data_IF_988427600240
#
_entry.id   IF_988427600240
#
_cell.length_a   1.000
_cell.length_b   1.000
_cell.length_c   1.000
_cell.angle_alpha   90.00
_cell.angle_beta   90.00
_cell.angle_gamma   90.00
#
_symmetry.space_group_name_H-M   'P 1'
#
loop_
_entity.id
_entity.type
_entity.pdbx_description
1 polymer ?
#
# COMPACT_ATOMS: atom_id res chain seq x y z
N UNK A 1 -19.19 22.80 21.68
CA UNK A 1 -19.31 21.48 21.38
C UNK A 1 -19.11 20.97 19.93
N UNK A 2 -18.34 20.31 19.40
CA UNK A 2 -18.29 20.12 18.40
C UNK A 2 -19.39 18.62 17.92
N UNK A 3 -19.95 18.34 17.23
CA UNK A 3 -21.04 16.91 17.01
C UNK A 3 -20.46 16.40 15.33
N UNK A 4 -20.02 14.95 15.45
CA UNK A 4 -19.92 14.15 14.69
C UNK A 4 -20.73 12.99 14.19
N UNK A 5 -21.02 12.83 13.20
CA UNK A 5 -21.86 11.81 12.35
C UNK A 5 -21.32 10.25 12.59
N UNK A 6 -21.75 9.82 14.00
CA UNK A 6 -21.33 8.51 13.55
C UNK A 6 -21.70 7.19 12.86
N UNK A 7 -23.17 7.26 12.72
CA UNK A 7 -23.95 6.81 11.25
C UNK A 7 -24.89 7.60 10.64
N UNK A 8 -24.95 6.75 9.69
CA UNK A 8 -25.79 7.55 8.27
C UNK A 8 -25.44 8.74 7.72
N UNK A 9 -23.98 8.76 7.58
CA UNK A 9 -23.83 9.50 6.86
C UNK A 9 -24.40 10.22 5.25
N UNK A 10 -24.63 8.93 4.37
CA UNK A 10 -25.74 8.74 2.98
C UNK A 10 -27.22 9.29 3.25
N UNK A 11 -27.57 8.48 4.45
CA UNK A 11 -29.07 9.03 5.03
C UNK A 11 -29.31 10.83 5.21
N UNK A 12 -27.84 11.40 5.66
CA UNK A 12 -28.32 12.72 6.03
C UNK A 12 -27.91 13.07 4.62
N UNK A 13 -26.72 12.72 3.65
CA UNK A 13 -26.70 13.19 2.61
C UNK A 13 -28.14 13.86 2.06
N UNK A 14 -28.56 12.09 1.73
CA UNK A 14 -30.30 11.80 0.74
C UNK A 14 -31.07 12.81 1.50
N UNK A 15 -31.42 13.23 2.73
CA UNK A 15 -32.18 14.25 3.55
C UNK A 15 -32.37 15.44 3.10
N UNK A 16 -30.71 15.55 3.08
CA UNK A 16 -30.46 17.35 2.39
C UNK A 16 -30.86 17.58 0.67
N UNK A 17 -30.48 16.46 0.41
CA UNK A 17 -30.96 16.77 -1.18
C UNK A 17 -32.72 16.56 -1.32
N UNK A 18 -33.36 15.88 -0.55
CA UNK A 18 -34.59 15.55 -0.38
C UNK A 18 -35.41 17.26 0.53
N UNK A 19 -34.59 17.60 0.93
CA UNK A 19 -35.75 18.49 2.29
C UNK A 19 -36.58 18.32 3.30
N UNK A 20 -36.01 16.76 3.54
CA UNK A 20 -37.24 16.67 4.84
C UNK A 20 -35.94 16.46 6.29
N UNK A 21 -36.82 16.58 7.46
CA UNK A 21 -36.05 16.62 8.72
C UNK A 21 -35.61 15.60 8.86
N UNK A 22 -34.30 15.82 9.59
CA UNK A 22 -33.14 14.43 10.11
C UNK A 22 -33.85 14.25 11.45
N UNK A 23 -34.34 13.13 11.76
CA UNK A 23 -33.88 12.53 13.09
C UNK A 23 -33.12 11.65 13.35
N UNK A 24 -32.55 12.43 14.43
CA UNK A 24 -30.93 11.55 14.75
C UNK A 24 -31.33 11.66 16.02
N UNK A 25 -30.33 10.85 17.31
CA UNK A 25 -29.75 10.52 18.82
C UNK A 25 -28.46 10.70 18.31
N UNK A 26 -28.74 11.34 19.74
CA UNK A 26 -27.62 12.09 20.32
C UNK A 26 -26.80 10.95 21.38
N UNK A 27 -25.44 10.65 20.96
CA UNK A 27 -24.65 9.67 21.76
C UNK A 27 -23.47 10.42 22.40
N UNK A 28 -23.61 10.28 23.75
CA UNK A 28 -22.37 11.50 24.53
C UNK A 28 -21.37 10.09 25.07
N UNK A 29 -21.97 9.28 24.97
CA UNK A 29 -21.31 7.93 25.46
C UNK A 29 -19.90 7.10 25.04
N UNK A 30 -20.09 7.40 23.07
CA UNK A 30 -19.53 7.11 22.35
C UNK A 30 -18.00 7.52 21.95
N UNK A 31 -16.61 6.49 21.81
CA UNK A 31 -15.31 6.32 21.35
C UNK A 31 -15.28 6.26 19.86
N UNK A 32 -14.29 6.72 19.63
CA UNK A 32 -13.93 6.65 17.67
C UNK A 32 -13.78 4.76 17.82
N UNK A 33 -12.98 4.19 18.81
CA UNK A 33 -13.14 2.95 18.60
C UNK A 33 -14.54 2.18 18.79
N UNK A 34 -15.36 2.78 19.44
CA UNK A 34 -16.95 2.26 19.41
C UNK A 34 -17.81 2.48 18.23
N UNK A 35 -17.09 3.36 17.23
CA UNK A 35 -18.14 3.61 15.39
C UNK A 35 -16.95 2.82 14.81
N UNK A 36 -15.87 2.31 14.88
CA UNK A 36 -15.14 1.60 14.11
C UNK A 36 -16.00 -0.02 14.11
N UNK A 37 -16.13 -0.37 15.50
CA UNK A 37 -17.02 -1.41 16.00
C UNK A 37 -17.96 -1.70 14.95
N UNK A 38 -18.81 -0.73 15.68
CA UNK A 38 -20.25 -0.45 14.73
C UNK A 38 -20.41 -0.52 13.30
N UNK A 39 -19.52 -0.13 12.68
CA UNK A 39 -19.05 0.22 11.25
C UNK A 39 -18.55 -1.13 10.91
N UNK A 40 -17.70 -2.08 11.89
CA UNK A 40 -17.17 -3.80 11.20
C UNK A 40 -18.57 -4.79 10.74
N UNK A 41 -19.63 -4.64 11.57
CA UNK A 41 -20.33 -5.35 11.49
C UNK A 41 -21.54 -5.44 10.41
N UNK A 42 -21.99 -4.09 9.31
CA UNK A 42 -22.43 -3.71 8.82
C UNK A 42 -21.77 -3.85 7.62
N UNK A 43 -20.35 -3.23 7.40
CA UNK A 43 -19.54 -2.84 6.08
C UNK A 43 -18.09 -3.18 6.45
N UNK A 44 -17.25 -4.22 5.97
CA UNK A 44 -16.01 -4.10 6.39
C UNK A 44 -15.01 -2.79 5.65
N UNK A 45 -15.07 -2.07 6.55
CA UNK A 45 -13.85 -0.65 6.20
C UNK A 45 -12.90 -1.30 5.39
N UNK A 46 -12.35 -0.35 4.21
CA UNK A 46 -11.12 -1.11 3.37
C UNK A 46 -9.89 -0.28 4.76
N UNK A 47 -8.67 -0.54 3.89
CA UNK A 47 -7.80 0.08 4.71
C UNK A 47 -7.44 1.28 4.39
N UNK A 48 -7.76 1.83 2.90
CA UNK A 48 -7.95 3.46 2.80
C UNK A 48 -9.04 4.05 4.00
N UNK A 49 -10.23 3.73 4.03
CA UNK A 49 -10.89 3.87 5.16
C UNK A 49 -10.55 4.41 6.53
N UNK A 50 -9.41 3.06 6.63
CA UNK A 50 -8.71 3.28 8.32
C UNK A 50 -7.81 4.12 8.19
N UNK A 51 -6.75 4.43 7.02
CA UNK A 51 -5.87 5.60 6.80
C UNK A 51 -6.51 6.57 6.96
N UNK A 52 -7.72 6.88 6.22
CA UNK A 52 -7.96 8.52 6.20
C UNK A 52 -8.88 8.76 7.55
N UNK A 53 -9.12 7.65 8.41
CA UNK A 53 -9.56 7.88 9.83
C UNK A 53 -8.68 8.38 10.87
N UNK A 54 -7.42 7.95 10.81
CA UNK A 54 -6.32 8.21 11.45
C UNK A 54 -5.84 9.43 11.41
N UNK A 55 -5.61 9.71 9.87
CA UNK A 55 -5.23 11.49 8.83
C UNK A 55 -5.99 11.97 9.77
N UNK A 56 -7.36 11.78 9.29
CA UNK A 56 -8.40 13.13 9.98
C UNK A 56 -8.37 13.62 11.89
N UNK A 57 -7.35 12.28 12.49
CA UNK A 57 -6.93 12.32 14.02
C UNK A 57 -5.67 13.13 14.14
N UNK A 58 -5.08 13.74 13.07
CA UNK A 58 -4.03 13.95 13.30
C UNK A 58 -2.39 13.22 13.21
N UNK A 59 -2.52 12.02 13.18
CA UNK A 59 -2.14 10.84 13.40
C UNK A 59 -0.76 11.09 12.87
N UNK A 60 1.12 11.27 13.14
CA UNK A 60 1.75 11.87 12.01
C UNK A 60 2.11 10.65 11.39
N UNK A 61 2.41 9.46 11.29
CA UNK A 61 2.85 8.32 10.90
C UNK A 61 1.61 8.22 9.65
N UNK A 62 0.36 8.10 9.83
CA UNK A 62 -1.08 8.21 9.10
C UNK A 62 -1.09 9.09 7.85
N UNK A 63 -0.37 10.24 8.21
CA UNK A 63 -0.27 11.59 7.09
C UNK A 63 0.91 10.93 6.67
N UNK A 64 1.92 10.23 6.63
CA UNK A 64 2.92 10.50 6.07
C UNK A 64 2.49 8.93 5.12
N UNK A 65 1.79 7.96 5.33
CA UNK A 65 1.47 6.90 4.72
C UNK A 65 0.60 7.21 3.23
N UNK A 66 -0.34 8.20 3.74
CA UNK A 66 -1.05 9.06 2.53
C UNK A 66 -0.33 9.74 1.87
N UNK A 67 0.70 10.65 2.08
CA UNK A 67 1.74 11.02 1.25
C UNK A 67 2.41 10.22 0.58
N UNK A 68 2.90 8.80 1.16
CA UNK A 68 3.69 8.34 0.31
C UNK A 68 3.05 7.54 -0.52
N UNK A 69 1.82 6.85 -0.37
CA UNK A 69 0.90 6.52 -1.47
C UNK A 69 0.61 7.17 -2.83
N UNK A 70 -0.13 8.68 -2.19
CA UNK A 70 -0.36 9.32 -3.47
C UNK A 70 1.41 9.80 -3.99
N UNK A 71 2.10 10.28 -3.44
CA UNK A 71 3.75 9.98 -4.16
C UNK A 71 4.34 9.25 -4.98
N UNK A 72 3.70 7.92 -4.51
CA UNK A 72 4.53 6.49 -5.44
C UNK A 72 3.29 5.85 -5.79
N UNK A 73 2.84 6.07 -5.91
CA UNK A 73 1.44 5.22 -6.26
C UNK A 73 1.39 3.96 -5.79
N UNK A 74 1.69 3.30 -4.69
CA UNK A 74 1.66 2.19 -3.93
C UNK A 74 0.62 1.95 -3.38
N UNK A 75 0.06 1.01 -2.95
CA UNK A 75 -1.30 1.03 -2.44
C UNK A 75 -0.80 0.49 -0.72
N UNK A 76 -2.06 1.15 -0.30
CA UNK A 76 -1.99 1.20 1.07
C UNK A 76 -1.33 -0.05 1.81
N UNK A 77 -1.61 -1.69 1.39
CA UNK A 77 -1.15 -2.82 2.40
C UNK A 77 0.68 -3.01 1.57
N UNK A 78 0.80 -2.46 0.42
CA UNK A 78 2.03 -2.56 -0.02
C UNK A 78 3.12 -1.67 1.04
N UNK A 79 2.60 -0.39 0.94
CA UNK A 79 3.21 1.03 1.23
C UNK A 79 2.98 0.40 3.02
N UNK A 80 2.74 -0.11 4.12
CA UNK A 80 2.26 -0.54 4.93
C UNK A 80 3.73 -1.46 5.58
N UNK A 81 3.56 -2.42 4.57
CA UNK A 81 5.11 -3.67 4.14
C UNK A 81 6.38 -2.54 4.46
N UNK A 82 6.42 -2.02 3.19
CA UNK A 82 7.78 -1.43 3.47
C UNK A 82 8.08 0.24 4.05
N UNK A 83 7.27 0.42 4.82
CA UNK A 83 7.30 1.08 5.70
C UNK A 83 7.70 0.84 7.33
N UNK A 84 7.31 -0.19 7.08
CA UNK A 84 8.18 -1.64 8.15
C UNK A 84 8.86 -2.50 8.42
N UNK A 85 9.94 -2.20 6.92
CA UNK A 85 10.85 -3.28 6.53
C UNK A 85 10.00 -4.45 6.51
N UNK A 86 9.29 -5.02 5.44
CA UNK A 86 9.10 -6.34 5.59
C UNK A 86 8.41 -6.14 4.34
N UNK A 87 8.85 -7.72 3.59
CA UNK A 87 8.90 -8.01 2.23
C UNK A 87 7.12 -8.65 1.88
N UNK A 88 6.31 -8.32 2.48
CA UNK A 88 4.80 -9.01 2.61
C UNK A 88 4.19 -8.01 3.75
N UNK A 89 2.67 -8.00 3.59
CA UNK A 89 1.96 -7.74 5.09
C UNK A 89 1.40 -9.15 5.40
N UNK A 90 1.86 -8.86 7.02
CA UNK A 90 0.80 -9.95 7.86
C UNK A 90 -0.62 -9.44 8.18
N UNK A 91 -1.68 -10.42 8.85
CA UNK A 91 -2.48 -9.93 9.82
C UNK A 91 -2.26 -8.99 10.79
N UNK A 92 -1.61 -9.55 11.66
CA UNK A 92 -0.79 -8.55 12.77
C UNK A 92 -0.77 -6.72 12.21
N UNK A 93 0.40 -7.48 11.77
CA UNK A 93 0.62 -5.44 11.08
C UNK A 93 -0.64 -5.15 10.50
N UNK A 94 -1.45 -5.30 9.74
CA UNK A 94 -2.50 -4.97 9.32
C UNK A 94 -3.62 -4.72 10.67
N UNK A 95 -3.59 -5.37 11.57
CA UNK A 95 -4.54 -5.12 12.74
C UNK A 95 -3.89 -3.91 13.46
N UNK A 96 -2.87 -4.39 13.72
CA UNK A 96 -1.68 -2.81 14.23
C UNK A 96 -2.30 -1.93 13.78
N UNK A 97 -2.12 -1.56 12.11
CA UNK A 97 -2.50 -0.48 11.22
C UNK A 97 -4.06 -0.15 11.63
N UNK A 98 -4.91 -1.01 11.71
CA UNK A 98 -6.57 -0.88 11.57
C UNK A 98 -6.65 -0.35 12.67
N UNK A 99 -5.64 -0.38 14.36
CA UNK A 99 -5.96 -0.14 15.70
C UNK A 99 -5.23 1.24 15.86
N UNK A 100 -4.91 1.67 15.02
CA UNK A 100 -4.14 3.06 15.22
C UNK A 100 -2.38 3.01 15.69
N UNK A 101 -1.77 2.01 16.07
CA UNK A 101 -0.71 1.74 16.70
C UNK A 101 0.09 1.27 15.81
N UNK A 102 0.50 1.42 14.26
CA UNK A 102 1.10 1.87 13.10
C UNK A 102 2.45 3.03 13.77
N UNK A 103 3.46 2.14 13.27
CA UNK A 103 4.74 2.88 13.01
C UNK A 103 5.44 2.55 12.49
N UNK A 104 6.42 3.75 11.44
CA UNK A 104 6.88 3.86 10.33
C UNK A 104 8.51 3.51 11.52
N UNK A 105 9.10 2.63 10.79
CA UNK A 105 10.26 1.99 11.10
C UNK A 105 11.14 2.14 10.09
N UNK A 106 11.40 1.81 9.00
CA UNK A 106 12.14 1.77 7.77
C UNK A 106 12.18 2.66 6.58
N UNK A 107 11.89 4.18 6.99
CA UNK A 107 11.72 4.81 6.27
C UNK A 107 12.13 5.42 4.69
N UNK A 108 13.48 5.71 4.70
CA UNK A 108 14.65 5.32 4.19
C UNK A 108 14.89 4.11 3.26
N UNK A 109 14.59 3.46 3.47
CA UNK A 109 14.49 2.20 2.89
C UNK A 109 13.59 1.82 1.83
N UNK A 110 12.25 2.16 2.30
CA UNK A 110 10.82 2.35 2.13
C UNK A 110 10.66 3.24 0.72
N UNK A 111 11.00 4.38 1.11
CA UNK A 111 11.52 5.76 0.44
C UNK A 111 12.32 5.39 -0.69
N UNK A 112 13.56 4.81 -0.96
CA UNK A 112 14.44 3.94 -1.77
C UNK A 112 14.21 3.02 -3.11
N UNK A 113 13.02 2.15 -2.20
CA UNK A 113 12.68 1.07 -2.54
C UNK A 113 11.17 1.38 -3.55
N UNK A 114 10.17 2.34 -3.03
CA UNK A 114 9.33 3.06 -4.21
C UNK A 114 10.23 3.67 -5.32
N UNK A 115 11.04 4.77 -5.10
CA UNK A 115 11.87 5.35 -5.71
C UNK A 115 12.17 3.63 -7.11
N UNK A 116 13.05 2.59 -6.65
CA UNK A 116 12.99 2.11 -8.16
C UNK A 116 12.25 1.18 -8.15
N UNK A 117 10.96 1.20 -7.60
CA UNK A 117 9.66 0.70 -8.32
C UNK A 117 9.63 1.27 -9.24
N UNK A 118 9.08 2.65 -9.21
CA UNK A 118 8.96 3.86 -10.10
C UNK A 118 10.45 3.78 -11.33
N UNK A 119 11.18 3.17 -11.10
CA UNK A 119 11.96 3.38 -11.88
C UNK A 119 11.96 2.45 -12.96
N UNK A 120 11.80 1.01 -12.48
CA UNK A 120 11.55 -0.50 -13.23
C UNK A 120 10.23 -0.09 -13.94
N UNK A 121 9.17 0.70 -13.26
CA UNK A 121 7.76 0.79 -14.06
C UNK A 121 8.18 1.65 -15.63
N UNK A 122 9.52 1.93 -15.78
CA UNK A 122 9.72 2.56 -17.04
C UNK A 122 10.08 1.29 -18.25
N UNK A 123 10.00 0.74 -17.91
CA UNK A 123 10.30 -0.66 -18.72
C UNK A 123 9.32 -1.75 -18.33
N UNK A 124 8.65 -1.74 -17.33
CA UNK A 124 7.53 -2.95 -16.99
C UNK A 124 6.70 -2.24 -16.42
N UNK A 125 5.79 -2.48 -17.11
CA UNK A 125 4.17 -1.89 -16.87
C UNK A 125 3.14 -2.36 -15.26
N UNK A 126 3.62 -3.34 -15.14
CA UNK A 126 2.86 -3.76 -13.97
C UNK A 126 3.85 -3.87 -12.76
N UNK A 127 5.15 -3.01 -13.00
CA UNK A 127 5.91 -2.88 -11.39
C UNK A 127 5.00 -2.54 -10.10
N UNK A 128 3.93 -1.79 -10.32
CA UNK A 128 2.77 -1.48 -9.65
C UNK A 128 1.87 -2.49 -8.85
N UNK A 129 2.14 -3.35 -9.43
CA UNK A 129 1.24 -5.29 -9.10
C UNK A 129 1.51 -5.53 -7.76
N UNK A 130 0.94 -5.75 -7.13
CA UNK A 130 1.20 -6.30 -6.14
C UNK A 130 1.93 -7.65 -6.04
N UNK A 131 1.39 -8.80 -7.19
CA UNK A 131 2.79 -9.31 -6.52
C UNK A 131 3.86 -9.71 -7.27
N UNK A 132 3.84 -8.25 -8.16
CA UNK A 132 5.66 -7.67 -8.28
C UNK A 132 6.04 -7.01 -7.36
N UNK A 133 5.35 -6.29 -6.54
CA UNK A 133 5.87 -5.51 -5.67
C UNK A 133 6.56 -6.05 -4.55
N UNK A 134 5.93 -7.26 -3.64
CA UNK A 134 6.29 -8.24 -2.92
C UNK A 134 7.28 -9.44 -3.68
N UNK A 135 7.77 -9.64 -4.15
CA UNK A 135 8.40 -10.03 -5.51
C UNK A 135 9.73 -9.15 -5.41
N UNK A 136 9.51 -8.18 -5.81
CA UNK A 136 11.02 -7.42 -6.09
C UNK A 136 11.29 -6.75 -4.49
N UNK A 137 10.43 -6.71 -3.49
CA UNK A 137 11.10 -6.45 -2.33
C UNK A 137 11.98 -7.34 -1.36
N UNK A 138 11.26 -8.74 -1.85
CA UNK A 138 12.16 -10.49 -1.44
C UNK A 138 13.24 -9.93 -2.20
N UNK A 139 13.84 -9.50 -3.05
CA UNK A 139 15.14 -9.26 -4.01
C UNK A 139 16.07 -8.35 -3.24
N UNK A 140 15.26 -7.18 -2.98
CA UNK A 140 15.79 -5.87 -2.40
C UNK A 140 16.67 -6.39 -1.29
N UNK A 141 15.98 -7.40 0.20
CA UNK A 141 16.75 -7.98 0.71
C UNK A 141 17.45 -8.54 0.96
N UNK A 142 18.17 -9.08 -0.50
CA UNK A 142 18.98 -9.94 -0.77
C UNK A 142 20.23 -8.77 -0.58
N UNK A 143 21.15 -9.18 0.48
CA UNK A 143 22.31 -8.09 0.41
C UNK A 143 23.10 -8.27 -0.96
N UNK A 144 23.14 -9.50 -1.55
CA UNK A 144 23.82 -9.61 -2.61
C UNK A 144 23.25 -8.86 -4.36
N UNK A 145 21.77 -8.22 -3.73
CA UNK A 145 21.69 -8.20 -4.97
C UNK A 145 22.31 -6.54 -5.05
N UNK A 146 22.31 -7.00 -6.50
CA UNK A 146 22.83 -5.30 -7.05
C UNK A 146 22.31 -4.33 -7.77
N UNK A 147 21.52 -3.79 -7.23
CA UNK A 147 20.75 -2.57 -8.04
C UNK A 147 21.13 -2.21 -9.22
N UNK A 148 21.92 -1.37 -9.82
CA UNK A 148 22.83 -0.80 -11.01
C UNK A 148 22.77 -2.08 -12.07
N UNK A 149 23.24 -2.94 -11.62
CA UNK A 149 23.42 -4.05 -12.76
C UNK A 149 21.80 -4.90 -12.60
N UNK A 150 21.06 -5.05 -12.29
CA UNK A 150 19.63 -5.30 -12.06
C UNK A 150 19.12 -4.53 -13.67
N UNK A 151 18.63 -3.01 -13.63
CA UNK A 151 18.49 -2.23 -14.40
C UNK A 151 18.83 -1.77 -15.56
N UNK A 152 20.07 -2.15 -15.55
CA UNK A 152 20.87 -2.30 -16.73
C UNK A 152 20.23 -3.58 -17.68
N UNK A 153 20.26 -4.86 -16.89
CA UNK A 153 19.82 -5.94 -17.78
C UNK A 153 18.32 -5.58 -17.78
N UNK A 154 17.58 -5.03 -17.03
CA UNK A 154 16.24 -5.19 -17.11
C UNK A 154 16.00 -3.83 -19.00
N UNK A 155 16.61 -2.53 -18.68
CA UNK A 155 16.33 -1.76 -19.62
C UNK A 155 17.02 -2.50 -21.30
N UNK A 156 17.58 -3.22 -21.30
CA UNK A 156 17.94 -3.62 -22.28
C UNK A 156 17.46 -5.11 -22.84
N UNK A 157 16.54 -5.74 -21.93
CA UNK A 157 15.81 -6.67 -22.31
C UNK A 157 14.55 -6.97 -21.40
N UNK A 158 13.52 -5.82 -21.42
CA UNK A 158 12.53 -5.48 -20.57
C UNK A 158 11.56 -6.37 -21.39
N UNK A 159 11.47 -6.86 -22.79
CA UNK A 159 10.33 -7.79 -23.34
C UNK A 159 10.75 -9.28 -22.56
N UNK A 160 11.79 -9.37 -21.71
CA UNK A 160 11.72 -10.75 -20.81
C UNK A 160 11.28 -10.72 -19.63
N UNK A 161 10.80 -9.40 -18.99
CA UNK A 161 9.89 -9.36 -18.03
C UNK A 161 8.41 -9.09 -18.29
N UNK A 162 7.84 -10.49 -18.20
CA UNK A 162 5.99 -10.57 -18.27
C UNK A 162 5.63 -10.94 -17.28
N UNK A 163 4.03 -10.47 -17.26
CA UNK A 163 3.14 -11.32 -16.17
C UNK A 163 3.18 -12.25 -15.65
N UNK A 164 3.44 -12.56 -14.60
CA UNK A 164 3.17 -13.58 -13.98
C UNK A 164 2.06 -14.14 -13.11
N UNK A 165 2.06 -15.84 -12.94
CA UNK A 165 1.07 -15.50 -11.95
C UNK A 165 0.95 -15.58 -11.00
N UNK A 166 2.54 -15.61 -9.82
CA UNK A 166 2.74 -15.80 -8.44
C UNK A 166 3.63 -14.80 -8.61
N UNK A 167 3.85 -14.37 -7.27
CA UNK A 167 5.29 -13.99 -6.31
C UNK A 167 6.22 -14.73 -6.93
N UNK A 168 6.30 -15.96 -6.68
CA UNK A 168 7.34 -16.87 -6.54
C UNK A 168 7.95 -16.97 -8.62
N UNK A 169 6.48 -16.74 -9.35
CA UNK A 169 7.20 -16.42 -10.63
C UNK A 169 7.62 -15.74 -10.54
N UNK A 170 7.07 -14.26 -10.36
CA UNK A 170 8.21 -13.28 -10.89
C UNK A 170 9.39 -13.30 -10.21
N UNK A 171 9.89 -13.96 -9.13
CA UNK A 171 11.39 -14.30 -8.45
C UNK A 171 11.90 -14.44 -9.36
N UNK A 172 11.81 -15.83 -9.82
CA UNK A 172 12.19 -16.79 -10.96
C UNK A 172 12.38 -16.03 -12.19
N UNK A 173 11.57 -14.82 -12.97
CA UNK A 173 11.37 -14.13 -13.28
C UNK A 173 12.69 -13.29 -13.55
N UNK A 174 12.66 -12.25 -12.52
CA UNK A 174 13.85 -11.25 -11.85
C UNK A 174 15.81 -12.04 -11.29
N UNK A 175 15.00 -13.36 -11.32
CA UNK A 175 16.47 -14.00 -11.21
C UNK A 175 16.85 -14.59 -12.65
N UNK A 176 16.21 -15.06 -13.55
CA UNK A 176 16.38 -15.16 -14.85
C UNK A 176 17.27 -13.53 -15.86
N UNK A 177 16.47 -13.25 -15.57
CA UNK A 177 16.79 -11.30 -16.32
C UNK A 177 18.28 -11.37 -15.29
N UNK A 178 18.64 -11.29 -14.22
CA UNK A 178 19.57 -10.83 -13.41
C UNK A 178 20.97 -11.41 -13.95
N UNK A 179 20.87 -13.17 -13.87
CA UNK A 179 21.78 -14.31 -14.04
C UNK A 179 22.16 -14.10 -15.93
N UNK A 180 21.14 -13.73 -16.19
CA UNK A 180 21.72 -13.72 -17.85
C UNK A 180 22.85 -12.75 -18.43
N UNK A 181 23.67 -13.42 -18.70
CA UNK A 181 24.74 -12.91 -19.83
C UNK A 181 24.27 -12.52 -21.13
N UNK A 182 24.58 -11.27 -21.58
CA UNK A 182 24.18 -11.36 -23.22
C UNK A 182 24.08 -12.74 -24.00
N UNK A 183 23.49 -12.87 -24.63
CA UNK A 183 23.76 -13.81 -25.43
C UNK A 183 24.33 -12.79 -26.93
N UNK A 184 25.72 -13.64 -26.79
CA UNK A 184 26.67 -12.71 -27.85
C UNK A 184 26.37 -13.58 -29.15
N UNK A 185 25.34 -12.46 -30.01
CA UNK A 185 25.26 -13.42 -31.16
C UNK A 185 26.25 -13.72 -31.91
N UNK A 186 26.79 -14.90 -31.62
CA UNK A 186 27.59 -15.37 -32.83
C UNK A 186 27.11 -14.82 -34.74
N UNK A 187 27.25 -14.21 -34.70
CA UNK A 187 27.53 -13.77 -36.26
C UNK A 187 27.91 -14.74 -37.41
#
# INVERSE_FOLDING_TARGET
>A
KNWYIIDGQHRLEAYKIVGVPVRYLIRDDMKIEDIRSLNSVHMKWSLMEYLMSHVKLGTPDYKYIEWFIRHYSIQVKESIAMLQGFHYSTNEQLDTFKNGKFKMTHLEEASKYAERIREIHKYFEYAYSKKFIYAILSVFANKSFKWKHFIDKLSKNSSKMRVQASRVDYIVCIERLYKHAPIIAVG
#
